data_IF_776317400172
#
_entry.id   IF_776317400172
#
_cell.length_a   1.000
_cell.length_b   1.000
_cell.length_c   1.000
_cell.angle_alpha   90.00
_cell.angle_beta   90.00
_cell.angle_gamma   90.00
#
_symmetry.space_group_name_H-M   'P 1'
#
loop_
_entity.id
_entity.type
_entity.pdbx_description
1 polymer ?
#
# COMPACT_ATOMS: atom_id res chain seq x y z
N UNK A 1 8.80 -13.00 -2.41
CA UNK A 1 8.04 -14.29 -1.95
C UNK A 1 8.44 -13.99 -0.63
N UNK A 2 7.48 -15.01 0.47
CA UNK A 2 7.37 -15.08 1.27
C UNK A 2 8.28 -14.86 2.96
N UNK A 3 9.27 -15.44 2.12
CA UNK A 3 10.97 -15.57 3.17
C UNK A 3 10.79 -13.97 3.26
N UNK A 4 11.22 -13.06 1.79
CA UNK A 4 11.31 -11.68 2.69
C UNK A 4 10.38 -10.79 3.15
N UNK A 5 9.51 -11.91 4.14
CA UNK A 5 8.23 -10.75 4.81
C UNK A 5 8.40 -11.24 5.88
N UNK A 6 8.28 -10.38 7.06
CA UNK A 6 8.27 -10.31 8.35
C UNK A 6 7.39 -9.48 9.04
N UNK A 7 6.43 -9.94 9.93
CA UNK A 7 5.11 -9.92 10.32
C UNK A 7 5.56 -9.87 11.55
N UNK A 8 4.72 -8.55 11.96
CA UNK A 8 4.68 -8.28 13.25
C UNK A 8 3.21 -7.92 13.73
N UNK A 9 2.64 -8.16 15.10
CA UNK A 9 1.95 -8.06 16.47
C UNK A 9 1.60 -7.23 17.15
N UNK A 10 0.82 -6.83 17.82
CA UNK A 10 0.99 -6.17 19.13
C UNK A 10 1.93 -6.94 19.91
N UNK A 11 2.20 -8.47 19.88
CA UNK A 11 3.43 -8.99 20.80
C UNK A 11 4.48 -9.38 20.21
N UNK A 12 5.16 -8.75 18.93
CA UNK A 12 5.95 -8.53 18.70
C UNK A 12 6.14 -9.87 17.13
N UNK A 13 7.09 -9.91 16.77
CA UNK A 13 7.82 -10.80 15.63
C UNK A 13 6.80 -12.11 15.44
N UNK A 14 6.38 -12.38 14.51
CA UNK A 14 5.73 -13.97 14.41
C UNK A 14 6.62 -14.70 13.79
N UNK A 15 7.27 -15.46 14.78
CA UNK A 15 8.22 -17.12 14.59
C UNK A 15 7.20 -18.30 14.71
N UNK A 16 8.15 -19.10 14.48
CA UNK A 16 7.05 -20.34 14.43
C UNK A 16 7.51 -20.59 15.88
N UNK A 17 6.93 -21.54 16.54
CA UNK A 17 6.17 -21.94 17.95
C UNK A 17 6.23 -20.61 18.34
N UNK A 18 5.95 -19.76 18.67
CA UNK A 18 5.50 -18.57 19.39
C UNK A 18 3.89 -19.30 19.80
N UNK A 19 4.15 -18.88 21.18
CA UNK A 19 2.79 -18.83 22.37
C UNK A 19 2.23 -17.71 22.65
N UNK A 20 1.23 -17.37 23.25
CA UNK A 20 0.13 -17.76 22.41
C UNK A 20 0.09 -16.78 21.30
N UNK A 21 -1.26 -16.55 21.00
CA UNK A 21 -2.09 -15.92 19.81
C UNK A 21 -1.71 -16.18 18.34
N UNK A 22 -1.48 -18.28 17.98
CA UNK A 22 -1.18 -17.83 16.64
C UNK A 22 -1.98 -18.30 15.93
N UNK A 23 -3.14 -17.66 15.20
CA UNK A 23 -3.96 -18.08 14.37
C UNK A 23 -2.78 -18.88 12.58
N UNK A 24 -3.79 -19.93 12.40
CA UNK A 24 -3.39 -20.30 11.29
C UNK A 24 -2.80 -19.11 9.84
N UNK A 25 -3.44 -17.86 10.07
CA UNK A 25 -3.23 -16.66 8.72
C UNK A 25 -1.84 -15.89 9.27
N UNK A 26 -1.67 -16.04 10.52
CA UNK A 26 -0.54 -15.86 11.22
C UNK A 26 1.08 -17.04 11.14
N UNK A 27 0.43 -18.15 11.10
CA UNK A 27 1.43 -18.95 11.21
C UNK A 27 2.19 -19.54 9.89
N UNK A 28 1.40 -18.84 8.75
CA UNK A 28 1.77 -18.83 7.07
C UNK A 28 3.01 -17.63 6.60
N UNK A 29 2.86 -16.96 7.97
CA UNK A 29 4.09 -16.07 7.99
C UNK A 29 4.69 -16.31 8.33
N UNK A 30 5.29 -17.34 9.96
CA UNK A 30 5.97 -17.20 10.99
C UNK A 30 7.52 -17.29 10.11
N UNK A 31 8.27 -16.58 10.41
CA UNK A 31 9.95 -17.24 10.53
C UNK A 31 10.58 -17.65 11.48
N UNK A 32 11.73 -18.36 11.03
CA UNK A 32 12.53 -19.03 12.06
C UNK A 32 12.72 -18.44 13.25
N UNK A 33 12.67 -18.97 14.39
CA UNK A 33 13.22 -18.18 15.52
C UNK A 33 14.44 -18.06 15.69
N UNK A 34 15.14 -16.36 15.32
CA UNK A 34 16.10 -16.18 15.13
C UNK A 34 16.63 -14.98 16.36
N UNK A 35 15.70 -15.38 17.81
CA UNK A 35 15.77 -14.24 18.67
C UNK A 35 15.42 -12.72 18.64
N UNK A 36 14.74 -12.55 17.37
CA UNK A 36 14.15 -11.12 17.11
C UNK A 36 12.69 -11.46 17.51
N UNK A 37 12.75 -9.90 18.62
CA UNK A 37 11.05 -9.95 19.22
C UNK A 37 10.37 -8.79 18.54
N UNK A 38 10.78 -7.84 18.14
CA UNK A 38 10.34 -6.46 18.35
C UNK A 38 10.10 -5.90 16.68
N UNK A 39 9.63 -5.24 16.47
CA UNK A 39 10.11 -4.48 15.01
C UNK A 39 11.13 -3.76 14.69
N UNK A 40 11.68 -3.53 15.81
CA UNK A 40 12.92 -2.64 16.14
C UNK A 40 14.13 -3.52 15.69
N UNK A 41 13.90 -4.80 15.82
CA UNK A 41 14.81 -5.82 15.68
C UNK A 41 15.13 -6.15 14.29
N UNK A 42 13.91 -6.13 13.22
CA UNK A 42 13.42 -6.52 12.53
C UNK A 42 13.78 -5.90 11.29
N UNK A 43 13.81 -4.15 11.49
CA UNK A 43 13.63 -2.95 10.61
C UNK A 43 15.07 -3.05 9.93
N UNK A 44 16.05 -2.73 10.78
CA UNK A 44 17.50 -2.93 9.97
C UNK A 44 17.23 -3.81 8.63
N UNK A 45 17.69 -2.35 7.49
CA UNK A 45 18.03 -2.64 6.19
C UNK A 45 17.01 -3.44 5.63
N UNK A 46 15.62 -3.30 6.06
CA UNK A 46 14.42 -2.81 5.27
C UNK A 46 14.21 -2.38 4.41
N UNK A 47 13.88 -2.94 3.27
CA UNK A 47 13.19 -1.90 1.28
C UNK A 47 11.85 -1.14 1.70
N UNK A 48 11.02 -2.13 2.87
CA UNK A 48 9.54 -1.57 2.89
C UNK A 48 8.55 -2.14 4.62
N UNK A 49 8.28 -1.20 4.38
CA UNK A 49 7.56 -0.96 5.76
C UNK A 49 6.02 -1.07 5.16
N UNK A 50 5.09 -1.69 6.46
CA UNK A 50 3.96 -2.08 5.93
C UNK A 50 3.36 -2.04 7.06
N UNK A 51 2.73 -0.67 7.58
CA UNK A 51 1.64 -0.52 8.50
C UNK A 51 0.14 -0.34 8.10
N UNK A 52 -0.08 -1.09 9.23
CA UNK A 52 -1.54 -1.43 9.30
C UNK A 52 -1.98 -1.71 10.62
N UNK A 53 -1.83 -0.99 11.37
CA UNK A 53 -1.77 -1.38 12.89
C UNK A 53 -2.51 -0.17 13.86
N UNK A 54 -1.12 1.39 14.05
CA UNK A 54 -1.68 1.99 15.12
C UNK A 54 -0.75 3.40 15.05
N UNK A 55 -0.96 4.04 15.14
CA UNK A 55 -0.40 5.70 15.22
C UNK A 55 0.96 5.06 16.07
N UNK A 56 2.02 5.82 15.45
CA UNK A 56 3.48 6.13 16.43
C UNK A 56 4.36 4.64 16.78
N UNK A 57 3.83 3.79 16.15
CA UNK A 57 4.85 2.40 16.10
C UNK A 57 5.95 2.50 15.35
N UNK A 58 6.54 3.41 14.52
CA UNK A 58 7.36 3.71 13.40
C UNK A 58 7.89 4.85 14.23
N UNK A 59 9.23 4.54 14.81
CA UNK A 59 10.19 6.01 15.09
C UNK A 59 10.60 6.16 14.10
N UNK A 60 11.66 7.21 13.99
CA UNK A 60 12.69 8.07 13.38
C UNK A 60 14.36 7.16 13.23
N UNK A 61 14.28 6.61 14.63
CA UNK A 61 15.54 5.79 14.95
C UNK A 61 15.58 4.62 14.21
N UNK A 62 13.66 3.80 13.94
CA UNK A 62 13.66 2.85 13.17
C UNK A 62 14.23 3.17 11.29
N UNK A 63 13.36 4.42 11.44
CA UNK A 63 13.30 4.84 9.35
C UNK A 63 15.26 4.99 9.38
N UNK A 64 15.66 5.28 10.01
CA UNK A 64 17.22 4.92 10.25
C UNK A 64 18.00 4.04 9.58
N UNK A 65 17.54 2.97 9.95
CA UNK A 65 17.77 1.49 9.75
C UNK A 65 17.68 1.11 8.91
N UNK A 66 16.16 2.01 8.36
CA UNK A 66 15.89 0.83 6.62
C UNK A 66 17.11 0.91 5.85
N UNK A 67 16.39 0.34 4.81
CA UNK A 67 17.66 0.22 3.24
C UNK A 67 17.53 1.18 2.65
N UNK A 68 18.38 1.62 1.87
CA UNK A 68 18.40 2.94 0.82
C UNK A 68 16.78 2.88 -0.34
N UNK A 69 16.75 4.42 -0.21
CA UNK A 69 15.33 4.39 -0.48
C UNK A 69 13.89 3.94 -0.38
N UNK A 70 14.02 3.69 1.48
CA UNK A 70 13.27 2.71 1.91
C UNK A 70 11.03 3.24 1.55
N UNK A 71 10.37 2.60 1.26
CA UNK A 71 9.18 2.53 0.84
C UNK A 71 8.45 2.37 2.10
N UNK A 72 7.72 3.58 2.68
CA UNK A 72 7.11 3.57 3.83
C UNK A 72 5.78 3.71 3.85
N UNK A 73 4.67 2.96 3.96
CA UNK A 73 3.03 2.72 4.03
C UNK A 73 2.82 2.71 5.36
N UNK A 74 2.71 3.71 5.83
CA UNK A 74 2.08 4.04 7.14
C UNK A 74 0.89 4.21 6.94
N UNK A 75 -0.32 3.60 6.93
CA UNK A 75 -1.42 3.47 6.62
C UNK A 75 -2.63 3.23 7.89
N UNK A 76 -1.91 3.05 9.13
CA UNK A 76 -2.93 3.60 10.47
C UNK A 76 -3.42 4.55 10.33
N UNK A 77 -5.49 4.43 10.77
CA UNK A 77 -6.16 5.60 10.52
C UNK A 77 -7.21 5.88 11.84
N UNK A 78 -7.08 7.00 12.08
CA UNK A 78 -6.35 8.65 11.70
C UNK A 78 -4.82 9.29 11.55
N UNK A 79 -4.66 8.11 12.68
CA UNK A 79 -2.62 8.93 12.66
C UNK A 79 -2.04 7.61 12.02
N UNK A 80 -1.03 7.72 11.15
CA UNK A 80 0.12 7.03 11.07
C UNK A 80 0.96 6.64 11.72
N UNK A 81 1.41 5.30 11.53
CA UNK A 81 3.08 4.77 12.23
C UNK A 81 3.86 6.20 12.34
N UNK A 82 3.70 6.66 11.35
CA UNK A 82 4.99 7.62 11.47
C UNK A 82 4.34 8.64 10.34
N UNK A 83 4.46 10.08 11.01
CA UNK A 83 3.76 11.30 9.83
C UNK A 83 5.06 11.50 8.89
N UNK A 84 4.61 11.40 7.81
CA UNK A 84 6.12 11.80 6.66
C UNK A 84 6.89 12.87 7.11
N UNK A 85 6.52 14.01 7.35
CA UNK A 85 7.49 15.16 7.93
C UNK A 85 8.94 14.28 8.89
N UNK A 86 8.65 13.74 9.92
CA UNK A 86 9.33 12.88 10.46
C UNK A 86 10.44 12.24 10.04
N UNK A 87 9.33 11.04 9.38
CA UNK A 87 10.19 10.16 8.36
C UNK A 87 11.61 11.06 7.72
N UNK A 88 10.77 12.10 6.61
CA UNK A 88 11.52 12.36 5.59
C UNK A 88 12.56 13.81 6.25
N UNK A 89 12.62 13.93 7.65
CA UNK A 89 13.75 14.62 8.59
C UNK A 89 14.97 14.30 8.85
N UNK A 90 15.19 12.46 8.79
CA UNK A 90 15.62 11.78 9.12
C UNK A 90 16.22 10.77 7.58
N UNK A 91 15.15 10.84 6.80
CA UNK A 91 15.90 10.16 5.87
C UNK A 91 14.50 10.61 4.10
N UNK A 92 15.49 11.27 3.69
CA UNK A 92 15.23 12.12 2.50
C UNK A 92 14.64 11.74 1.04
N UNK A 93 15.06 10.49 0.97
CA UNK A 93 15.15 9.81 0.48
C UNK A 93 14.10 8.13 0.34
N UNK A 94 13.35 8.55 1.32
CA UNK A 94 12.27 7.97 1.61
C UNK A 94 11.34 7.94 0.68
N UNK A 95 10.13 7.19 0.19
CA UNK A 95 9.09 7.19 -0.11
C UNK A 95 7.94 6.94 0.87
N UNK A 96 7.02 8.09 0.99
CA UNK A 96 6.09 7.64 1.74
C UNK A 96 4.50 8.15 1.47
N UNK A 97 3.72 7.28 2.17
CA UNK A 97 2.57 6.80 1.68
C UNK A 97 1.44 6.26 3.02
N UNK A 98 0.75 7.48 3.11
CA UNK A 98 -0.58 8.15 4.49
C UNK A 98 -2.05 7.61 3.53
N UNK A 99 -2.51 7.20 4.58
CA UNK A 99 -4.17 7.68 4.21
C UNK A 99 -4.63 8.89 4.38
N UNK A 100 -3.86 9.63 4.84
CA UNK A 100 -3.98 11.29 4.82
C UNK A 100 -4.03 12.23 3.41
N UNK A 101 -4.64 13.04 3.14
CA UNK A 101 -5.32 13.46 1.81
C UNK A 101 -4.03 14.95 2.13
N UNK A 102 -4.18 15.19 3.01
CA UNK A 102 -2.72 16.49 2.63
C UNK A 102 -1.31 16.38 2.67
N UNK A 103 -1.15 14.69 2.55
CA UNK A 103 0.51 14.13 1.95
C UNK A 103 0.51 13.98 0.60
N UNK A 104 1.60 13.58 -0.25
CA UNK A 104 1.80 12.96 -1.14
C UNK A 104 1.33 11.54 -0.85
N UNK A 105 1.24 10.89 -2.07
CA UNK A 105 1.19 9.28 -1.84
C UNK A 105 -0.50 8.97 -1.43
N UNK A 106 -1.83 9.65 -1.11
CA UNK A 106 -2.64 8.98 -0.42
C UNK A 106 -3.17 7.96 -0.78
N UNK A 107 -3.08 6.85 -0.37
CA UNK A 107 -3.72 5.32 -0.12
C UNK A 107 -5.20 5.71 0.46
N UNK A 108 -6.18 5.69 -0.35
CA UNK A 108 -7.07 5.55 -0.38
C UNK A 108 -8.44 4.56 -0.70
N UNK A 109 -9.12 3.97 0.14
CA UNK A 109 -10.24 2.99 -0.47
C UNK A 109 -11.00 3.07 -1.73
N UNK A 110 -11.21 4.57 -1.99
CA UNK A 110 -12.35 5.02 -2.99
C UNK A 110 -11.31 5.02 -4.45
N UNK A 111 -9.91 4.67 -4.59
CA UNK A 111 -9.34 4.36 -5.72
C UNK A 111 -9.73 3.13 -6.52
N UNK A 112 -10.11 2.10 -5.52
CA UNK A 112 -10.62 1.00 -6.66
C UNK A 112 -12.00 0.48 -6.29
N UNK A 113 -12.11 0.78 -5.11
CA UNK A 113 -13.61 0.12 -4.64
C UNK A 113 -14.92 0.77 -4.96
N UNK A 114 -15.20 2.30 -5.85
CA UNK A 114 -16.33 1.77 -6.67
C UNK A 114 -16.78 1.40 -7.97
N UNK A 115 -15.40 1.16 -8.56
CA UNK A 115 -15.41 0.79 -9.75
C UNK A 115 -14.94 -0.65 -10.12
N UNK A 116 -14.50 -1.31 -8.87
CA UNK A 116 -13.86 -2.52 -8.93
C UNK A 116 -15.79 -3.34 -8.63
N UNK A 117 -16.53 -2.58 -8.37
CA UNK A 117 -18.16 -3.25 -7.69
C UNK A 117 -18.53 -3.01 -9.55
N UNK A 118 -18.26 -1.69 -10.14
CA UNK A 118 -18.68 -0.96 -11.38
C UNK A 118 -18.50 -2.23 -12.10
N UNK A 119 -17.21 -2.79 -12.47
CA UNK A 119 -16.60 -3.83 -13.25
C UNK A 119 -17.31 -5.54 -13.30
N UNK A 120 -17.41 -5.25 -11.71
CA UNK A 120 -17.96 -6.50 -11.85
C UNK A 120 -19.89 -6.52 -11.99
N UNK A 121 -20.38 -5.43 -12.01
CA UNK A 121 -22.13 -5.12 -11.43
C UNK A 121 -22.05 -5.06 -13.44
N UNK A 122 -21.34 -4.95 -14.03
CA UNK A 122 -21.13 -4.78 -15.84
C UNK A 122 -21.39 -6.20 -16.54
N UNK A 123 -20.70 -7.08 -16.00
CA UNK A 123 -20.73 -8.43 -16.70
C UNK A 123 -21.56 -9.50 -16.03
N UNK A 124 -22.26 -9.07 -14.76
CA UNK A 124 -23.03 -10.02 -14.11
C UNK A 124 -22.51 -10.80 -13.18
N UNK A 125 -20.76 -10.48 -12.23
CA UNK A 125 -20.23 -11.36 -12.20
C UNK A 125 -20.66 -11.71 -10.60
N UNK A 126 -20.77 -12.81 -10.26
CA UNK A 126 -21.42 -13.43 -8.84
C UNK A 126 -20.26 -13.11 -7.58
N UNK A 127 -19.16 -13.49 -8.29
CA UNK A 127 -17.89 -12.97 -7.02
C UNK A 127 -16.41 -11.89 -7.82
N UNK A 128 -15.90 -11.41 -6.99
CA UNK A 128 -14.52 -10.74 -7.05
C UNK A 128 -13.87 -11.50 -7.20
N UNK A 129 -13.19 -12.43 -7.82
CA UNK A 129 -12.03 -13.09 -8.08
C UNK A 129 -10.71 -12.94 -7.85
N UNK A 130 -9.62 -13.41 -7.38
CA UNK A 130 -8.41 -12.86 -7.26
C UNK A 130 -7.30 -12.39 -8.99
N UNK A 131 -7.81 -12.89 -10.09
CA UNK A 131 -7.81 -12.36 -11.38
C UNK A 131 -8.54 -11.09 -11.89
N UNK A 132 -9.12 -10.64 -10.92
CA UNK A 132 -10.05 -9.18 -10.97
C UNK A 132 -9.63 -8.21 -10.63
N UNK A 133 -9.06 -8.60 -8.90
CA UNK A 133 -8.16 -7.95 -8.18
C UNK A 133 -6.57 -7.82 -8.65
N UNK A 134 -6.13 -8.32 -9.61
CA UNK A 134 -5.02 -8.79 -9.97
C UNK A 134 -4.84 -7.22 -10.86
N UNK A 135 -6.12 -7.33 -12.00
CA UNK A 135 -6.19 -6.63 -12.96
C UNK A 135 -6.78 -4.91 -12.48
N UNK A 136 -7.33 -5.40 -11.25
CA UNK A 136 -7.82 -3.99 -10.75
C UNK A 136 -6.24 -3.11 -10.11
N UNK A 137 -5.35 -3.60 -9.49
CA UNK A 137 -3.99 -3.61 -9.04
C UNK A 137 -3.23 -2.57 -10.50
N UNK A 138 -2.74 -3.48 -11.80
CA UNK A 138 -2.38 -3.29 -12.69
C UNK A 138 -2.82 -2.19 -13.73
N UNK A 139 -4.02 -1.70 -13.38
CA UNK A 139 -4.93 -0.59 -14.39
C UNK A 139 -4.48 0.95 -13.00
N UNK A 140 -4.27 0.48 -11.69
CA UNK A 140 -4.32 1.83 -10.95
C UNK A 140 -2.50 1.84 -11.01
N UNK A 141 -1.72 0.97 -11.43
CA UNK A 141 -0.81 1.03 -11.36
C UNK A 141 -0.39 1.77 -12.86
N UNK A 142 -0.83 1.17 -13.94
CA UNK A 142 -0.53 1.86 -14.80
C UNK A 142 -0.98 3.62 -15.38
N UNK A 143 -1.83 3.67 -14.68
CA UNK A 143 -2.65 4.98 -14.72
C UNK A 143 -1.57 6.11 -13.44
N UNK A 144 -0.54 5.61 -12.81
CA UNK A 144 0.14 6.43 -12.01
C UNK A 144 1.34 6.44 -13.06
N UNK A 145 1.64 6.13 -14.16
CA UNK A 145 2.63 6.37 -14.78
C UNK A 145 2.17 6.93 -16.32
N UNK A 146 0.73 6.75 -16.47
CA UNK A 146 0.55 7.64 -17.45
C UNK A 146 0.49 9.54 -17.64
N UNK A 147 0.42 9.72 -18.32
CA UNK A 147 0.94 11.32 -18.73
C UNK A 147 -0.53 12.08 -17.72
N UNK A 148 -0.63 12.93 -17.21
CA UNK A 148 -1.80 13.67 -16.69
C UNK A 148 -2.57 14.10 -17.29
N UNK A 149 -3.42 14.44 -17.59
CA UNK A 149 -4.87 14.95 -18.16
C UNK A 149 -4.61 16.24 -17.82
N UNK A 150 -5.28 17.21 -18.50
CA UNK A 150 -5.39 18.82 -18.53
C UNK A 150 -6.94 18.66 -17.22
N UNK A 151 -7.59 17.54 -17.33
CA UNK A 151 -8.36 17.86 -16.35
C UNK A 151 -7.93 17.78 -14.75
N UNK A 152 -7.08 16.65 -14.81
CA UNK A 152 -6.48 16.12 -13.52
C UNK A 152 -5.61 17.46 -12.85
N UNK A 153 -5.47 18.05 -14.11
CA UNK A 153 -4.44 18.98 -13.71
C UNK A 153 -5.00 20.28 -13.06
N UNK A 154 -5.82 20.67 -13.54
CA UNK A 154 -7.11 21.62 -13.39
C UNK A 154 -7.42 21.33 -12.16
N UNK A 155 -8.47 20.13 -11.79
CA UNK A 155 -8.51 19.67 -10.56
C UNK A 155 -7.29 19.57 -9.40
N UNK A 156 -6.55 19.65 -9.49
CA UNK A 156 -5.20 19.64 -8.75
C UNK A 156 -4.39 20.86 -8.47
N UNK A 157 -4.52 22.03 -9.21
CA UNK A 157 -4.38 23.09 -8.84
C UNK A 157 -2.78 23.15 -10.38
N UNK A 158 -3.19 22.89 -10.78
CA UNK A 158 -1.81 22.57 -11.94
C UNK A 158 -0.17 22.03 -11.32
N UNK A 159 -0.45 21.44 -10.54
CA UNK A 159 0.81 20.55 -10.03
C UNK A 159 0.98 19.39 -11.31
N UNK A 160 2.49 19.54 -11.58
CA UNK A 160 2.81 18.65 -12.56
C UNK A 160 3.36 17.24 -11.74
N UNK A 161 1.91 16.63 -12.16
CA UNK A 161 2.22 14.96 -11.42
C UNK A 161 2.90 13.90 -11.99
N UNK A 162 4.03 14.00 -12.24
CA UNK A 162 4.34 12.89 -12.84
C UNK A 162 5.09 11.97 -12.08
N UNK A 163 5.21 10.31 -12.75
CA UNK A 163 5.53 9.44 -12.03
C UNK A 163 6.94 9.32 -11.01
N UNK A 164 6.93 9.30 -9.46
CA UNK A 164 7.75 9.60 -9.11
C UNK A 164 7.58 9.33 -7.01
N UNK A 165 8.70 9.40 -6.60
CA UNK A 165 8.90 9.67 -5.23
C UNK A 165 8.00 10.15 -4.14
N UNK A 166 7.29 11.32 -4.95
CA UNK A 166 5.41 11.85 -4.40
C UNK A 166 4.69 11.66 -5.03
N UNK A 167 4.38 10.78 -6.47
CA UNK A 167 3.34 10.16 -7.32
C UNK A 167 3.77 9.18 -7.49
N UNK A 168 3.58 7.93 -6.66
CA UNK A 168 3.78 6.72 -7.27
C UNK A 168 2.23 6.07 -7.03
N UNK A 169 1.04 6.57 -7.01
CA UNK A 169 -0.28 6.53 -7.11
C UNK A 169 -1.12 7.68 -7.32
N UNK A 170 -2.53 6.66 -8.12
CA UNK A 170 -3.24 8.01 -9.09
C UNK A 170 -3.84 9.22 -7.59
N UNK A 171 -4.20 10.34 -7.82
CA UNK A 171 -5.16 10.72 -6.94
C UNK A 171 -6.58 10.30 -6.74
N UNK A 172 -7.01 10.43 -5.80
CA UNK A 172 -8.45 9.53 -5.33
C UNK A 172 -9.52 10.00 -6.37
N UNK A 173 -9.75 11.22 -6.85
CA UNK A 173 -10.63 11.52 -7.58
C UNK A 173 -10.16 11.75 -8.91
N UNK A 174 -9.00 11.19 -9.50
CA UNK A 174 -8.52 11.19 -10.78
C UNK A 174 -9.94 10.09 -12.13
N UNK A 175 -10.68 11.04 -13.00
CA UNK A 175 -11.77 10.68 -13.31
C UNK A 175 -11.36 9.23 -14.76
N UNK A 176 -10.24 9.28 -14.64
CA UNK A 176 -9.60 8.13 -15.43
C UNK A 176 -9.72 6.64 -14.73
N UNK A 177 -9.62 6.94 -13.41
CA UNK A 177 -10.18 5.51 -12.41
C UNK A 177 -11.27 4.67 -12.84
N UNK A 178 -12.31 5.03 -13.40
CA UNK A 178 -13.44 4.18 -13.60
C UNK A 178 -13.14 3.69 -14.92
N UNK A 179 -12.42 4.82 -15.95
CA UNK A 179 -12.09 4.43 -16.92
C UNK A 179 -11.39 3.33 -17.81
N UNK A 180 -10.67 2.90 -16.40
CA UNK A 180 -9.00 1.82 -16.61
C UNK A 180 -9.91 0.56 -15.65
N UNK A 181 -10.49 0.67 -14.87
CA UNK A 181 -10.49 -0.06 -13.47
C UNK A 181 -11.74 -0.96 -14.10
N UNK A 182 -12.92 -0.18 -14.18
CA UNK A 182 -13.70 -1.10 -14.79
C UNK A 182 -14.02 -2.04 -15.60
N UNK A 183 -13.15 -1.63 -16.83
CA UNK A 183 -13.07 -2.38 -17.85
C UNK A 183 -12.10 -3.53 -18.17
N UNK A 184 -11.16 -2.88 -16.86
CA UNK A 184 -10.08 -4.02 -16.98
C UNK A 184 -10.50 -5.67 -16.03
N UNK A 185 -11.71 -5.28 -14.91
CA UNK A 185 -12.00 -6.51 -14.43
C UNK A 185 -13.26 -7.18 -15.14
N UNK A 186 -13.95 -6.31 -16.11
CA UNK A 186 -14.86 -7.08 -17.32
C UNK A 186 -14.35 -7.67 -18.12
N UNK A 187 -13.20 -7.77 -18.45
CA UNK A 187 -12.38 -8.23 -19.45
C UNK A 187 -11.88 -9.93 -19.20
N UNK A 188 -11.47 -9.33 -17.79
CA UNK A 188 -11.10 -10.90 -16.96
C UNK A 188 -12.19 -11.97 -16.57
N UNK A 189 -13.30 -10.95 -16.16
CA UNK A 189 -15.07 -11.79 -16.35
C UNK A 189 -15.08 -12.73 -17.65
N UNK A 190 -14.82 -11.99 -18.93
CA UNK A 190 -15.79 -12.52 -19.81
C UNK A 190 -14.58 -13.67 -20.43
N UNK A 191 -12.95 -13.35 -19.96
CA UNK A 191 -12.00 -14.26 -20.64
C UNK A 191 -11.90 -15.76 -19.64
N UNK A 192 -12.16 -15.20 -18.35
CA UNK A 192 -12.37 -16.44 -17.58
C UNK A 192 -13.72 -16.55 -16.58
N UNK A 193 -15.03 -17.16 -17.34
CA UNK A 193 -16.23 -17.37 -16.22
C UNK A 193 -16.17 -18.20 -15.61
#
# INVERSE_FOLDING_TARGET
>A
QKHNIVVCDSKGVIYKDREPNMAETKAAYAVDDDGKRTLDDVIDGADIFLGCSGPKVLTQEMVKKMARAPMILALANPEPEILPPLAKAVREDAIICTGRSDYPNQVNNVLCFPFIFRGALDVGATAINEEMKLAAVHAIAELAHAEQSEVVASAYGDQDLSFGPDYIIPKPFDPRLIVKIAPALSLIHISEP
#
